data_IF_816113482048
#
_entry.id   IF_816113482048
#
_cell.length_a   1.000
_cell.length_b   1.000
_cell.length_c   1.000
_cell.angle_alpha   90.00
_cell.angle_beta   90.00
_cell.angle_gamma   90.00
#
_symmetry.space_group_name_H-M   'P 1'
#
loop_
_entity.id
_entity.type
_entity.pdbx_description
1 polymer ?
#
# COMPACT_ATOMS: atom_id res chain seq x y z
N UNK A 1 -21.76 -10.53 -3.70
CA UNK A 1 -20.14 -10.28 -3.62
C UNK A 1 -19.48 -10.38 -4.33
N UNK A 2 -19.40 -11.74 -4.85
CA UNK A 2 -18.02 -12.94 -5.90
C UNK A 2 -19.30 -13.73 -7.07
N UNK A 3 -20.32 -13.32 -6.71
CA UNK A 3 -21.39 -14.36 -8.12
C UNK A 3 -20.82 -15.67 -7.72
N UNK A 4 -20.25 -16.15 -6.98
CA UNK A 4 -19.69 -17.07 -6.43
C UNK A 4 -18.26 -17.80 -7.00
N UNK A 5 -17.61 -16.73 -7.51
CA UNK A 5 -16.24 -16.45 -8.23
C UNK A 5 -15.23 -17.02 -7.11
N UNK A 6 -15.75 -16.41 -6.08
CA UNK A 6 -14.30 -16.65 -5.22
C UNK A 6 -15.30 -17.49 -4.08
N UNK A 7 -14.91 -19.01 -3.84
CA UNK A 7 -15.48 -19.79 -3.08
C UNK A 7 -14.83 -19.74 -1.71
N UNK A 8 -15.00 -20.22 -0.50
CA UNK A 8 -14.68 -20.12 1.22
C UNK A 8 -12.95 -20.39 1.47
N UNK A 9 -13.00 -21.52 0.66
CA UNK A 9 -11.63 -22.55 0.19
C UNK A 9 -10.39 -21.54 -0.66
N UNK A 10 -10.66 -20.82 -1.04
CA UNK A 10 -9.79 -19.36 -1.71
C UNK A 10 -8.81 -18.81 -0.24
N UNK A 11 -7.42 -19.23 0.33
CA UNK A 11 -7.32 -18.72 0.81
C UNK A 11 -6.90 -16.71 0.37
N UNK A 12 -6.87 -16.38 1.40
CA UNK A 12 -6.14 -14.28 1.39
C UNK A 12 -5.24 -14.50 1.74
N UNK A 13 -3.89 -14.25 1.04
CA UNK A 13 -3.31 -13.58 1.66
C UNK A 13 -2.78 -12.57 2.55
N UNK A 14 -2.34 -12.33 3.90
CA UNK A 14 -2.00 -11.51 4.36
C UNK A 14 -0.68 -10.21 3.91
N UNK A 15 -0.89 -9.68 2.76
CA UNK A 15 0.08 -8.93 2.18
C UNK A 15 -0.46 -7.84 1.18
N UNK A 16 -0.58 -6.59 1.62
CA UNK A 16 1.11 -6.08 2.73
C UNK A 16 0.20 -6.98 4.08
N UNK A 17 0.78 -7.44 4.89
CA UNK A 17 0.85 -7.51 6.52
C UNK A 17 1.00 -6.51 7.55
N UNK A 18 0.11 -5.41 7.75
CA UNK A 18 0.04 -4.29 8.37
C UNK A 18 -0.76 -4.49 9.73
N UNK A 19 -1.81 -5.20 10.30
CA UNK A 19 -2.39 -5.15 10.87
C UNK A 19 -1.97 -6.11 11.93
N UNK A 20 -1.51 -5.95 13.35
CA UNK A 20 -1.31 -6.97 13.75
C UNK A 20 -2.34 -7.90 14.50
N UNK A 21 -3.62 -7.23 15.06
CA UNK A 21 -4.68 -8.17 15.38
C UNK A 21 -5.37 -8.99 14.22
N UNK A 22 -4.51 -9.14 12.85
CA UNK A 22 -5.60 -9.82 11.99
C UNK A 22 -4.76 -11.15 12.07
N UNK A 23 -3.97 -11.22 12.81
CA UNK A 23 -3.24 -13.39 13.01
C UNK A 23 -2.53 -13.17 13.78
N UNK A 24 -2.50 -13.90 14.72
CA UNK A 24 -1.45 -14.52 16.04
C UNK A 24 -0.28 -14.59 15.81
N UNK A 25 0.65 -13.17 16.47
CA UNK A 25 1.64 -12.79 16.21
C UNK A 25 2.80 -13.71 16.97
N UNK A 26 3.94 -14.13 16.66
CA UNK A 26 5.05 -14.53 17.22
C UNK A 26 5.61 -13.16 18.04
N UNK A 27 6.26 -13.27 19.02
CA UNK A 27 7.58 -11.99 19.37
C UNK A 27 8.53 -11.48 18.32
N UNK A 28 8.87 -10.39 18.48
CA UNK A 28 9.89 -9.51 17.37
C UNK A 28 8.71 -9.35 16.06
N UNK A 29 7.29 -9.75 16.11
CA UNK A 29 6.46 -9.17 14.64
C UNK A 29 6.74 -7.94 14.46
N UNK A 30 6.72 -7.72 13.39
CA UNK A 30 6.90 -6.39 12.75
C UNK A 30 6.10 -6.51 11.20
N UNK A 31 5.30 -5.34 10.59
CA UNK A 31 4.88 -5.51 9.47
C UNK A 31 5.99 -5.95 8.42
N UNK A 32 5.34 -6.79 7.40
CA UNK A 32 5.75 -7.04 6.41
C UNK A 32 5.38 -6.93 5.03
N UNK A 33 5.95 -7.04 3.97
CA UNK A 33 4.98 -6.78 2.35
C UNK A 33 6.31 -7.57 1.79
N UNK A 34 5.73 -8.54 0.86
CA UNK A 34 6.13 -9.09 0.16
C UNK A 34 5.86 -8.75 -1.44
N UNK A 35 7.03 -8.69 -2.28
CA UNK A 35 6.82 -8.80 -3.84
C UNK A 35 7.96 -9.76 -4.37
N UNK A 36 7.23 -9.99 -5.64
CA UNK A 36 7.98 -11.38 -6.18
C UNK A 36 8.28 -10.60 -7.93
N UNK A 37 8.83 -11.45 -8.69
CA UNK A 37 9.12 -11.51 -10.40
C UNK A 37 9.21 -9.85 -11.03
N UNK A 38 8.00 -9.76 -11.84
CA UNK A 38 8.13 -8.12 -12.46
C UNK A 38 7.91 -7.06 -11.38
N UNK A 39 7.14 -7.04 -10.84
CA UNK A 39 6.64 -6.15 -9.34
C UNK A 39 8.30 -6.07 -8.85
N UNK A 40 8.27 -6.81 -8.38
CA UNK A 40 9.88 -6.44 -7.46
C UNK A 40 10.66 -5.87 -8.66
N UNK A 41 11.12 -6.89 -9.54
CA UNK A 41 12.16 -5.67 -10.91
C UNK A 41 11.77 -4.36 -10.84
N UNK A 42 10.68 -3.88 -11.00
CA UNK A 42 10.12 -2.29 -10.91
C UNK A 42 10.36 -1.50 -9.94
N UNK A 43 10.72 -2.33 -8.47
CA UNK A 43 10.91 -1.83 -6.57
C UNK A 43 12.72 -1.46 -7.26
N UNK A 44 13.25 -2.51 -7.80
CA UNK A 44 14.68 -2.53 -7.53
C UNK A 44 15.16 -1.63 -8.34
N UNK A 45 14.24 -1.93 -9.61
CA UNK A 45 14.84 -0.48 -10.98
C UNK A 45 14.87 0.50 -10.41
N UNK A 46 13.71 1.35 -9.48
CA UNK A 46 13.98 2.31 -9.04
C UNK A 46 14.31 2.90 -7.89
N UNK A 47 15.23 1.85 -6.91
CA UNK A 47 16.13 1.84 -6.51
C UNK A 47 15.11 1.95 -4.76
N UNK A 48 13.49 1.23 -4.80
CA UNK A 48 13.25 1.30 -3.57
C UNK A 48 13.94 0.41 -2.42
N UNK A 49 14.43 1.16 -1.64
CA UNK A 49 14.76 0.69 -0.11
C UNK A 49 14.57 1.30 1.04
N UNK A 50 15.68 1.07 1.94
CA UNK A 50 16.00 1.79 3.20
C UNK A 50 15.33 2.77 3.74
N UNK A 51 14.31 3.51 4.23
CA UNK A 51 13.86 5.06 4.28
C UNK A 51 12.60 5.58 3.40
N UNK A 52 12.33 4.73 2.12
CA UNK A 52 10.99 4.86 1.17
C UNK A 52 10.15 4.63 2.10
N UNK A 53 8.91 5.55 1.47
CA UNK A 53 7.33 5.36 2.01
C UNK A 53 6.50 4.11 1.09
N UNK A 54 6.21 3.14 1.61
CA UNK A 54 4.42 3.05 0.32
C UNK A 54 3.54 3.60 0.91
N UNK A 55 2.82 4.28 0.20
CA UNK A 55 1.31 4.40 0.30
C UNK A 55 0.25 3.22 -0.32
N UNK A 56 -0.21 2.59 0.52
CA UNK A 56 -1.51 1.33 -0.06
C UNK A 56 -2.94 2.30 -0.47
N UNK A 57 -3.42 1.74 -1.56
CA UNK A 57 -4.61 2.40 -1.75
C UNK A 57 -5.75 1.52 -3.01
N UNK A 58 -6.11 1.62 -2.70
CA UNK A 58 -7.95 0.89 -3.20
C UNK A 58 -8.98 1.93 -3.75
N UNK A 59 -9.95 0.64 -4.36
CA UNK A 59 -11.49 1.15 -5.02
C UNK A 59 -12.24 0.62 -3.84
N UNK A 60 -12.79 1.84 -3.65
CA UNK A 60 -14.06 2.06 -2.36
C UNK A 60 -14.97 2.69 -3.08
N UNK A 61 -16.26 2.02 -2.47
CA UNK A 61 -17.56 3.00 -2.22
C UNK A 61 -17.74 2.69 -1.15
N UNK A 62 -18.71 3.99 -0.83
CA UNK A 62 -19.64 3.65 0.45
C UNK A 62 -20.44 2.96 0.52
N UNK A 63 -20.87 2.28 1.40
CA UNK A 63 -21.77 1.39 2.10
C UNK A 63 -22.81 2.82 3.18
N UNK A 64 -23.81 1.44 3.27
CA UNK A 64 -24.61 1.50 4.17
C UNK A 64 -25.34 0.55 5.05
N UNK A 65 -25.56 0.37 6.19
CA UNK A 65 -26.98 -0.62 6.83
C UNK A 65 -28.50 -0.40 6.35
N UNK A 66 -28.71 -1.44 5.64
CA UNK A 66 -30.10 -1.61 5.63
C UNK A 66 -30.73 -2.94 5.71
N UNK A 67 -31.67 -3.48 6.89
CA UNK A 67 -31.97 -4.59 7.49
C UNK A 67 -31.09 -5.43 7.57
N UNK A 68 -30.17 -5.05 7.94
CA UNK A 68 -29.21 -5.38 8.70
C UNK A 68 -28.11 -6.14 7.68
N UNK A 69 -28.28 -5.81 6.50
CA UNK A 69 -27.54 -5.95 5.25
C UNK A 69 -26.66 -4.87 5.04
N UNK A 70 -25.06 -4.95 4.65
CA UNK A 70 -24.09 -3.68 3.79
C UNK A 70 -24.56 -3.75 2.52
N UNK A 71 -24.92 -2.63 1.85
CA UNK A 71 -25.57 -2.26 0.35
C UNK A 71 -24.89 -0.67 -0.13
N UNK A 72 -24.18 -0.85 -1.22
CA UNK A 72 -23.80 0.26 -1.24
C UNK A 72 -24.88 1.60 -1.39
N UNK A 73 -24.36 2.76 -1.03
CA UNK A 73 -25.30 3.83 -1.46
C UNK A 73 -25.80 4.46 -2.75
N UNK A 74 -26.93 4.50 -3.07
CA UNK A 74 -27.25 5.10 -4.30
C UNK A 74 -26.39 6.20 -4.85
N UNK A 75 -25.89 6.62 -6.08
CA UNK A 75 -25.33 7.36 -6.45
C UNK A 75 -23.63 7.73 -5.58
N UNK A 76 -22.93 6.70 -5.04
CA UNK A 76 -21.74 7.13 -4.36
C UNK A 76 -20.89 7.15 -4.78
N UNK A 77 -20.29 7.47 -5.65
CA UNK A 77 -18.95 7.51 -6.42
C UNK A 77 -17.78 6.70 -6.07
N UNK A 78 -17.36 5.94 -6.87
CA UNK A 78 -16.12 5.16 -6.98
C UNK A 78 -14.63 5.82 -6.48
N UNK A 79 -14.34 6.15 -5.74
CA UNK A 79 -12.79 6.63 -5.12
C UNK A 79 -11.79 5.45 -5.31
N UNK A 80 -10.51 6.07 -5.25
CA UNK A 80 -9.48 5.71 -4.46
C UNK A 80 -9.19 6.21 -3.51
N UNK A 81 -8.63 5.09 -2.50
CA UNK A 81 -8.14 5.56 -1.34
C UNK A 81 -7.58 5.13 -0.56
N UNK A 82 -6.17 6.23 0.12
CA UNK A 82 -5.00 5.30 0.55
C UNK A 82 -5.81 4.93 2.05
N UNK A 83 -5.35 3.36 2.21
CA UNK A 83 -5.72 2.86 3.24
C UNK A 83 -4.64 2.45 4.14
N UNK A 84 -3.04 2.26 3.63
CA UNK A 84 -2.28 2.24 4.41
C UNK A 84 -1.22 2.66 4.40
N UNK A 85 0.03 2.71 5.30
CA UNK A 85 1.23 3.08 4.88
C UNK A 85 2.51 1.89 5.72
N UNK A 86 3.64 1.93 5.08
CA UNK A 86 4.41 1.39 5.12
C UNK A 86 6.30 2.30 5.08
N UNK A 87 6.72 2.32 5.96
CA UNK A 87 7.85 2.93 5.96
C UNK A 87 9.02 1.36 5.95
N UNK A 88 9.66 1.61 5.03
CA UNK A 88 11.01 0.42 4.65
C UNK A 88 12.11 0.93 5.85
N UNK A 89 12.30 -0.63 6.65
CA UNK A 89 13.44 -0.68 7.38
C UNK A 89 14.53 -1.17 6.27
N UNK A 90 14.42 -2.34 5.97
CA UNK A 90 14.70 -3.70 5.60
C UNK A 90 14.25 -3.65 4.39
N UNK A 91 15.26 -4.38 2.96
CA UNK A 91 15.06 -5.27 2.01
C UNK A 91 15.46 -6.66 2.23
N UNK A 92 14.94 -7.36 2.04
CA UNK A 92 15.37 -8.69 2.54
C UNK A 92 14.91 -9.77 1.11
N UNK A 93 16.04 -10.03 0.39
CA UNK A 93 16.23 -11.44 -0.59
C UNK A 93 15.73 -12.85 0.16
N UNK A 94 14.61 -13.12 -0.33
CA UNK A 94 14.10 -14.60 -0.11
C UNK A 94 15.42 -15.45 0.31
N UNK A 95 15.69 -15.58 -1.34
CA UNK A 95 16.82 -16.61 -1.43
C UNK A 95 17.72 -16.89 -0.49
N UNK A 96 18.23 -15.80 0.18
CA UNK A 96 19.40 -15.49 1.28
C UNK A 96 18.66 -15.66 2.52
N UNK A 97 17.69 -16.18 3.26
CA UNK A 97 16.82 -15.97 4.11
C UNK A 97 17.44 -17.05 5.14
N UNK A 98 17.81 -17.29 6.19
CA UNK A 98 17.60 -18.28 7.11
C UNK A 98 16.13 -17.14 8.13
N UNK A 99 15.04 -17.31 7.82
CA UNK A 99 14.19 -16.11 8.51
C UNK A 99 13.74 -16.35 10.29
N UNK A 100 13.84 -15.61 10.50
CA UNK A 100 13.13 -15.22 12.05
C UNK A 100 11.91 -15.74 12.22
N UNK A 101 11.99 -16.74 13.63
CA UNK A 101 11.20 -17.34 13.51
C UNK A 101 9.54 -16.97 12.87
N UNK A 102 8.96 -15.37 13.62
CA UNK A 102 8.48 -14.71 13.38
C UNK A 102 7.95 -14.19 12.16
N UNK A 103 8.58 -14.41 11.01
CA UNK A 103 8.65 -13.87 9.37
C UNK A 103 8.14 -15.81 8.85
N UNK A 104 8.17 -16.86 9.88
CA UNK A 104 8.11 -17.98 8.55
C UNK A 104 6.91 -18.44 8.09
N UNK A 105 5.67 -17.80 8.89
CA UNK A 105 3.77 -17.66 8.62
C UNK A 105 3.75 -16.97 7.40
N UNK A 106 4.38 -16.16 6.47
CA UNK A 106 4.40 -15.04 5.53
C UNK A 106 4.40 -15.76 4.12
N UNK A 107 3.16 -15.51 3.45
CA UNK A 107 3.29 -15.87 1.99
C UNK A 107 4.18 -16.24 1.20
N UNK A 108 4.95 -15.22 1.35
CA UNK A 108 6.86 -15.42 0.78
C UNK A 108 7.80 -16.15 1.30
N UNK A 109 7.42 -16.26 2.59
CA UNK A 109 8.40 -17.41 2.85
C UNK A 109 7.88 -18.79 2.92
N UNK A 110 6.52 -19.28 3.57
CA UNK A 110 5.53 -20.35 3.87
C UNK A 110 5.64 -20.77 2.52
N UNK A 111 5.26 -20.24 1.33
CA UNK A 111 5.27 -20.65 -0.02
C UNK A 111 6.23 -19.99 -0.74
N UNK A 112 7.22 -20.03 -0.09
CA UNK A 112 8.59 -19.40 -1.40
C UNK A 112 8.58 -20.05 -2.68
N UNK A 113 8.28 -21.28 -2.50
CA UNK A 113 8.16 -22.55 -3.78
C UNK A 113 8.03 -21.51 -5.15
N UNK A 114 9.08 -21.82 -6.25
CA UNK A 114 8.45 -20.89 -7.63
C UNK A 114 8.60 -19.29 -7.32
N UNK A 115 8.99 -18.97 -6.56
CA UNK A 115 8.61 -17.25 -6.62
C UNK A 115 10.10 -16.97 -7.34
N UNK A 116 10.62 -16.92 -8.45
CA UNK A 116 11.51 -15.71 -9.10
C UNK A 116 11.12 -14.21 -8.33
N UNK A 117 12.81 -13.54 -7.88
CA UNK A 117 13.06 -12.53 -7.72
C UNK A 117 12.12 -12.20 -5.96
N UNK A 118 12.12 -13.08 -5.28
CA UNK A 118 11.11 -12.85 -4.10
C UNK A 118 12.07 -12.11 -3.33
N UNK A 119 11.28 -11.03 -2.28
CA UNK A 119 11.74 -10.21 -1.68
C UNK A 119 10.68 -9.78 -0.62
N UNK A 120 11.13 -9.52 0.48
CA UNK A 120 10.55 -9.06 2.14
C UNK A 120 10.43 -7.77 2.06
N UNK A 121 10.03 -7.14 2.66
CA UNK A 121 10.67 -5.98 3.17
C UNK A 121 9.69 -5.55 4.26
N UNK A 122 10.71 -5.14 5.20
CA UNK A 122 10.28 -5.19 6.27
C UNK A 122 10.20 -3.69 7.39
N UNK A 123 9.45 -3.41 7.73
CA UNK A 123 8.85 -2.12 7.76
C UNK A 123 9.44 -1.14 9.37
N UNK A 124 9.65 -0.13 9.42
CA UNK A 124 10.56 0.66 10.16
C UNK A 124 9.54 0.61 11.58
N UNK A 125 9.80 0.47 12.90
CA UNK A 125 9.47 0.84 14.02
C UNK A 125 8.56 1.42 14.51
N UNK A 126 8.90 2.93 13.84
CA UNK A 126 8.14 4.18 14.22
C UNK A 126 8.85 4.81 12.52
N UNK A 127 7.46 5.56 12.11
CA UNK A 127 8.01 6.67 11.17
C UNK A 127 8.54 7.50 11.57
N UNK A 128 9.64 7.57 10.32
CA UNK A 128 10.64 8.93 10.55
C UNK A 128 10.47 9.84 8.98
N UNK A 129 10.05 11.25 9.66
CA UNK A 129 10.09 12.56 8.16
C UNK A 129 11.05 13.40 8.55
N UNK A 130 12.01 13.32 7.36
CA UNK A 130 12.92 14.55 7.24
C UNK A 130 14.12 14.34 8.24
N UNK A 131 14.29 12.68 9.01
CA UNK A 131 15.15 12.21 9.68
C UNK A 131 14.90 11.86 11.01
N UNK A 132 13.91 12.57 11.22
CA UNK A 132 13.24 13.31 12.45
C UNK A 132 12.03 11.78 12.95
N UNK A 133 12.28 11.00 13.89
CA UNK A 133 11.46 9.94 14.25
C UNK A 133 10.48 10.54 14.95
N UNK A 134 9.28 9.95 14.58
CA UNK A 134 7.76 10.48 15.28
C UNK A 134 7.37 9.04 16.33
N UNK A 135 6.28 9.98 16.59
CA UNK A 135 5.25 8.65 17.77
C UNK A 135 4.61 7.87 16.76
N UNK A 136 4.25 8.01 15.31
CA UNK A 136 3.93 7.41 14.84
C UNK A 136 4.06 6.07 14.08
N UNK A 137 3.53 4.77 13.73
CA UNK A 137 4.23 3.27 13.86
C UNK A 137 4.61 3.58 12.07
N UNK A 138 5.88 2.96 11.89
CA UNK A 138 6.44 2.89 10.52
C UNK A 138 5.67 2.12 9.73
N UNK A 139 4.75 1.40 9.57
CA UNK A 139 3.77 0.68 8.67
C UNK A 139 2.18 0.95 9.58
N UNK A 140 1.02 0.83 8.78
CA UNK A 140 -0.09 0.57 9.64
C UNK A 140 -0.99 1.02 8.74
N UNK A 141 -2.46 0.81 9.06
CA UNK A 141 -3.44 0.82 7.80
C UNK A 141 -4.60 2.04 8.72
N UNK A 142 -5.30 2.95 8.04
CA UNK A 142 -6.20 3.91 8.60
C UNK A 142 -7.58 3.05 8.57
N UNK A 143 -8.12 3.29 10.32
CA UNK A 143 -9.29 2.74 10.53
C UNK A 143 -10.51 3.19 10.09
N UNK A 144 -11.00 4.26 9.97
CA UNK A 144 -11.61 5.19 9.34
C UNK A 144 -11.14 6.41 7.78
N UNK A 145 -12.17 6.51 7.01
CA UNK A 145 -12.20 7.55 6.12
C UNK A 145 -12.23 8.54 6.64
N UNK A 146 -11.19 9.40 5.87
CA UNK A 146 -10.58 11.07 5.79
C UNK A 146 -10.81 11.33 4.44
N UNK A 147 -11.38 12.59 4.20
CA UNK A 147 -11.01 13.41 2.70
C UNK A 147 -9.75 13.90 2.18
N UNK A 148 -8.90 13.63 3.01
CA UNK A 148 -7.32 13.69 3.00
C UNK A 148 -6.33 12.88 2.61
N UNK A 149 -6.82 11.13 2.53
CA UNK A 149 -7.17 9.84 2.42
C UNK A 149 -7.32 9.60 0.82
N UNK A 150 -8.58 10.42 0.41
CA UNK A 150 -8.80 10.80 -1.71
C UNK A 150 -7.43 10.98 -2.37
N UNK A 151 -7.46 9.87 -3.37
CA UNK A 151 -6.61 10.44 -4.50
C UNK A 151 -7.43 10.52 -5.17
N UNK A 152 -8.94 10.50 -5.56
CA UNK A 152 -9.50 10.19 -6.62
C UNK A 152 -10.56 12.40 -6.68
N UNK A 153 -10.22 13.10 -7.70
CA UNK A 153 -10.92 14.78 -7.56
C UNK A 153 -12.32 13.83 -7.38
N UNK A 154 -12.52 15.42 -6.58
CA UNK A 154 -14.21 15.66 -6.22
C UNK A 154 -14.59 15.78 -7.48
N UNK A 155 -15.96 15.52 -8.39
CA UNK A 155 -16.84 14.70 -9.18
C UNK A 155 -15.85 14.90 -10.40
N UNK A 156 -15.02 13.65 -10.44
CA UNK A 156 -14.33 13.42 -11.40
C UNK A 156 -14.55 11.63 -11.02
N UNK A 157 -14.47 10.87 -12.33
CA UNK A 157 -14.15 9.44 -11.78
C UNK A 157 -12.60 8.97 -10.95
N UNK A 158 -12.89 8.11 -10.48
CA UNK A 158 -11.40 7.42 -9.91
C UNK A 158 -10.24 7.43 -10.42
N UNK A 159 -10.08 7.33 -12.19
CA UNK A 159 -8.46 7.98 -12.56
C UNK A 159 -7.81 8.80 -13.07
N UNK A 160 -9.14 10.27 -12.29
CA UNK A 160 -8.88 11.21 -12.26
C UNK A 160 -8.43 11.85 -10.57
N UNK A 161 -6.32 12.32 -10.53
CA UNK A 161 -6.22 12.81 -9.40
C UNK A 161 -6.66 13.98 -8.78
N UNK A 162 -6.11 14.11 -7.69
CA UNK A 162 -5.80 15.76 -6.96
C UNK A 162 -4.79 14.95 -5.81
N UNK A 163 -3.99 15.43 -5.75
CA UNK A 163 -2.64 15.33 -4.92
C UNK A 163 -2.10 16.49 -4.58
N UNK A 164 -1.07 16.85 -3.32
CA UNK A 164 -0.63 17.66 -3.26
C UNK A 164 0.48 18.18 -4.08
N UNK A 165 0.29 19.46 -4.79
CA UNK A 165 1.49 20.52 -4.70
C UNK A 165 2.85 19.54 -5.65
N UNK A 166 3.06 19.51 -4.31
CA UNK A 166 4.87 19.10 -3.96
C UNK A 166 4.93 17.58 -4.53
N UNK A 167 3.71 16.84 -5.33
CA UNK A 167 4.28 16.02 -5.92
C UNK A 167 3.99 15.80 -7.28
N UNK A 168 3.90 16.72 -7.93
CA UNK A 168 4.82 17.33 -8.70
C UNK A 168 6.04 17.24 -8.92
N UNK A 169 6.45 16.99 -10.49
CA UNK A 169 7.55 16.66 -10.78
C UNK A 169 9.05 17.96 -10.84
N UNK A 170 9.55 17.94 -10.01
CA UNK A 170 10.60 19.39 -10.18
C UNK A 170 11.78 18.68 -9.78
N UNK A 171 12.82 19.14 -10.84
CA UNK A 171 14.25 19.22 -10.50
C UNK A 171 14.75 19.10 -9.22
N UNK A 172 15.16 17.89 -8.39
CA UNK A 172 15.25 16.76 -8.63
C UNK A 172 14.76 15.74 -8.31
N UNK A 173 13.19 16.45 -8.11
CA UNK A 173 12.33 15.07 -7.93
C UNK A 173 11.65 14.80 -9.48
N UNK A 174 12.04 13.28 -9.37
CA UNK A 174 11.35 12.57 -11.06
C UNK A 174 10.05 12.46 -10.45
N UNK A 175 9.05 12.23 -11.70
CA UNK A 175 7.42 11.86 -11.42
C UNK A 175 7.25 10.78 -11.03
N UNK A 176 5.95 10.38 -11.23
CA UNK A 176 6.05 8.89 -10.43
C UNK A 176 6.21 7.75 -11.55
N UNK A 177 6.19 6.90 -11.60
CA UNK A 177 6.82 6.09 -12.38
C UNK A 177 5.87 5.84 -13.60
N UNK A 178 4.67 5.74 -13.57
CA UNK A 178 3.12 5.54 -14.69
C UNK A 178 3.14 6.61 -15.16
N UNK A 179 3.68 7.87 -14.35
CA UNK A 179 2.67 9.20 -14.85
C UNK A 179 4.02 10.22 -15.50
N UNK A 180 4.75 9.72 -16.07
CA UNK A 180 6.37 10.51 -16.59
C UNK A 180 6.09 11.08 -17.92
N UNK A 181 4.88 11.91 -18.19
CA UNK A 181 4.46 12.08 -19.23
C UNK A 181 4.25 13.98 -18.10
N UNK A 182 4.72 15.14 -18.76
CA UNK A 182 4.80 16.34 -17.57
C UNK A 182 3.43 16.59 -18.29
N UNK A 183 2.71 16.47 -19.55
CA UNK A 183 1.65 17.39 -19.70
C UNK A 183 0.26 16.55 -19.01
N UNK A 184 0.64 15.53 -18.37
CA UNK A 184 -0.80 15.03 -17.52
C UNK A 184 -0.59 15.70 -15.87
N UNK A 185 0.65 16.30 -15.73
CA UNK A 185 0.73 17.21 -14.26
C UNK A 185 0.11 18.43 -14.34
N UNK A 186 -1.38 19.31 -13.72
CA UNK A 186 -1.82 19.98 -14.00
C UNK A 186 -1.94 20.98 -12.48
N UNK A 187 -1.04 21.52 -12.62
CA UNK A 187 -0.89 22.88 -11.22
C UNK A 187 -2.39 23.09 -10.86
N UNK A 188 -3.10 22.91 -9.12
CA UNK A 188 -4.11 23.72 -9.33
C UNK A 188 -3.85 24.27 -8.00
N UNK A 189 -3.16 25.48 -7.62
CA UNK A 189 -3.21 26.41 -6.35
C UNK A 189 -2.22 25.03 -5.45
N UNK A 190 -2.78 24.94 -4.55
CA UNK A 190 -1.93 23.51 -3.22
C UNK A 190 -1.81 22.21 -3.47
N UNK A 191 -2.37 22.17 -4.86
CA UNK A 191 -2.71 20.86 -5.49
C UNK A 191 -2.27 20.26 -6.70
N UNK A 192 -1.49 19.38 -7.17
CA UNK A 192 -1.50 19.05 -8.96
C UNK A 192 -2.41 17.87 -9.02
N UNK A 193 -2.98 18.12 -10.60
CA UNK A 193 -3.80 17.04 -10.78
C UNK A 193 -3.70 16.13 -11.90
N UNK A 194 -3.51 14.86 -11.82
CA UNK A 194 -3.45 14.02 -13.10
C UNK A 194 -4.60 13.05 -13.98
#
# INVERSE_FOLDING_TARGET
MTKGRVRPYFGAHLDPDLVASAYPRAPGWRPLFGQAGSEQTVLARERVGAGDLFFFFGWFRRVQRSGGQWRFVPAAPDLHVIWGWFQIDEVVPVTSLSPDPWMRYHPHIAAADHRINNTLYVSRETLAIDSTETDVPGAGAFRTYDDRLRLTKPGRSRSHWSLPAWFAPTPPRPPLGYHRDPKRWQHAGDQVEL
#
